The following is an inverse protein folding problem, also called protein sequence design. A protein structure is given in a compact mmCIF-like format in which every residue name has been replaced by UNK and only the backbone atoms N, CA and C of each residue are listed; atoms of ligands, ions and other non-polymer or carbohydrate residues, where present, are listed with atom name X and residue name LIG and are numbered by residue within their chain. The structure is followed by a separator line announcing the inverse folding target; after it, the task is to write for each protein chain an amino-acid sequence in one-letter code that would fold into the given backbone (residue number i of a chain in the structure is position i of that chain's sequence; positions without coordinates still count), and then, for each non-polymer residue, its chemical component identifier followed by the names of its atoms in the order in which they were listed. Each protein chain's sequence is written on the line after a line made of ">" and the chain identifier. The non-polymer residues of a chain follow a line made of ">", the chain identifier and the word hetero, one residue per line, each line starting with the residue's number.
data_IF_888584643557
#
_entry.id   IF_888584643557
#
_cell.length_a   1.000
_cell.length_b   1.000
_cell.length_c   1.000
_cell.angle_alpha   90.00
_cell.angle_beta   90.00
_cell.angle_gamma   90.00
#
_symmetry.space_group_name_H-M   'P 1'
#
loop_
_entity.id
_entity.type
_entity.pdbx_description
1 polymer ?
#
# COMPACT_ATOMS: atom_id res chain seq x y z
N UNK A 1 7.54 26.55 -8.67
CA UNK A 1 7.53 25.35 -8.02
C UNK A 1 8.07 24.32 -8.18
N UNK A 2 8.38 23.49 -7.13
CA UNK A 2 9.59 22.11 -7.55
C UNK A 2 8.32 20.69 -7.73
N UNK A 3 9.20 19.61 -8.06
CA UNK A 3 8.43 18.32 -8.64
C UNK A 3 7.92 17.29 -7.46
N UNK A 4 6.97 16.54 -8.38
CA UNK A 4 6.58 15.65 -6.96
C UNK A 4 7.40 14.12 -7.06
N UNK A 5 8.30 13.56 -6.02
CA UNK A 5 8.99 12.85 -6.27
C UNK A 5 8.38 11.36 -5.52
N UNK A 6 8.45 10.38 -6.58
CA UNK A 6 8.19 8.86 -5.61
C UNK A 6 9.11 7.99 -5.94
N UNK A 7 9.72 7.94 -4.65
CA UNK A 7 10.73 6.48 -4.00
C UNK A 7 10.14 5.12 -4.24
N UNK A 8 10.57 4.66 -5.45
CA UNK A 8 9.75 3.23 -6.05
C UNK A 8 11.34 1.87 -5.56
N UNK A 9 10.35 1.26 -4.53
CA UNK A 9 10.74 0.24 -4.02
C UNK A 9 10.62 -1.05 -5.18
N UNK A 10 12.04 -2.07 -4.75
CA UNK A 10 12.25 -3.13 -5.92
C UNK A 10 12.39 -4.45 -5.24
N UNK A 11 12.18 -4.90 -5.48
CA UNK A 11 12.79 -6.78 -4.92
C UNK A 11 13.67 -7.01 -6.47
N UNK A 12 14.81 -7.22 -6.09
CA UNK A 12 15.83 -7.24 -7.39
C UNK A 12 15.65 -6.34 -8.41
N UNK A 13 14.91 -7.06 -9.84
CA UNK A 13 14.62 -6.02 -10.77
C UNK A 13 13.05 -5.62 -10.66
N UNK A 14 12.70 -6.65 -9.97
CA UNK A 14 10.96 -6.25 -10.18
C UNK A 14 10.58 -5.08 -8.98
N UNK A 15 9.56 -4.34 -9.39
CA UNK A 15 8.74 -2.77 -9.15
C UNK A 15 8.04 -3.03 -8.14
N UNK A 16 8.00 -2.67 -7.05
CA UNK A 16 7.05 -3.39 -5.80
C UNK A 16 5.53 -2.60 -6.23
N UNK A 17 4.31 -3.45 -5.81
CA UNK A 17 3.15 -3.08 -6.11
C UNK A 17 2.65 -1.37 -5.92
N UNK A 18 2.95 -1.59 -4.72
CA UNK A 18 2.42 0.14 -3.71
C UNK A 18 3.33 1.32 -4.50
N UNK A 19 4.90 1.43 -5.08
CA UNK A 19 5.38 1.93 -5.92
C UNK A 19 4.45 2.55 -6.96
N UNK A 20 3.79 1.41 -8.03
CA UNK A 20 3.06 1.86 -8.59
C UNK A 20 1.52 2.24 -8.42
N UNK A 21 0.98 2.01 -7.28
CA UNK A 21 -0.05 3.08 -6.40
C UNK A 21 0.68 5.04 -6.52
N UNK A 22 2.00 4.92 -6.04
CA UNK A 22 2.43 6.03 -5.66
C UNK A 22 2.66 6.91 -7.01
N UNK A 23 3.17 5.99 -8.17
CA UNK A 23 3.33 6.93 -9.39
C UNK A 23 1.64 7.26 -10.11
N UNK A 24 1.44 6.39 -10.19
CA UNK A 24 -0.54 7.06 -10.01
C UNK A 24 -0.53 8.54 -9.85
N UNK A 25 -0.72 8.46 -8.01
CA UNK A 25 -1.37 9.06 -7.09
C UNK A 25 -0.18 10.58 -7.70
N UNK A 26 0.94 10.41 -7.62
CA UNK A 26 2.11 11.25 -7.54
C UNK A 26 2.13 11.96 -9.48
N UNK A 27 1.49 11.29 -10.49
CA UNK A 27 1.17 12.05 -11.31
C UNK A 27 -0.23 12.82 -11.13
N UNK A 28 -1.20 12.57 -10.76
CA UNK A 28 -2.42 13.21 -10.40
C UNK A 28 -2.33 14.55 -9.80
N UNK A 29 -1.74 14.35 -8.61
CA UNK A 29 -0.72 15.78 -7.59
C UNK A 29 -0.13 16.73 -9.00
N UNK A 30 1.27 15.92 -9.71
CA UNK A 30 1.90 16.90 -10.37
C UNK A 30 1.37 17.73 -11.26
N UNK A 31 0.20 17.13 -12.01
CA UNK A 31 -0.73 17.80 -13.07
C UNK A 31 -1.60 18.70 -12.33
N UNK A 32 -2.18 18.66 -10.82
CA UNK A 32 -2.97 19.67 -10.10
C UNK A 32 -1.88 20.86 -10.15
N UNK A 33 -0.70 20.60 -9.51
CA UNK A 33 -0.03 21.54 -8.94
C UNK A 33 1.07 21.81 -10.55
N UNK A 34 1.20 21.40 -11.64
CA UNK A 34 1.27 22.25 -13.58
C UNK A 34 2.83 21.99 -13.26
N UNK A 35 3.45 20.91 -11.98
CA UNK A 35 4.84 20.00 -12.61
C UNK A 35 5.00 19.08 -12.68
N UNK A 36 6.51 18.36 -12.79
CA UNK A 36 6.72 17.27 -13.40
C UNK A 36 6.25 16.23 -12.04
N UNK A 37 6.26 14.72 -12.66
CA UNK A 37 6.40 13.74 -11.81
C UNK A 37 7.88 12.80 -11.88
N UNK A 38 9.10 13.13 -10.51
CA UNK A 38 9.93 12.60 -10.73
C UNK A 38 9.80 11.22 -10.01
N UNK A 39 10.72 10.34 -10.55
CA UNK A 39 10.83 9.17 -9.55
C UNK A 39 12.12 8.37 -9.39
N UNK A 40 12.12 7.82 -8.20
CA UNK A 40 13.98 7.60 -8.12
C UNK A 40 13.49 6.33 -7.42
N UNK A 41 14.64 5.22 -8.05
CA UNK A 41 14.87 3.74 -7.65
C UNK A 41 16.47 3.22 -7.60
N UNK A 42 16.71 2.58 -6.58
CA UNK A 42 18.03 2.01 -6.02
C UNK A 42 18.27 1.04 -5.95
N UNK A 43 19.00 0.36 -6.59
CA UNK A 43 19.40 -1.34 -6.86
C UNK A 43 20.60 -1.48 -7.36
N UNK A 44 20.47 -2.85 -7.66
CA UNK A 44 21.94 -3.65 -8.17
C UNK A 44 21.51 -4.39 -9.44
N UNK A 45 22.00 -4.08 -10.33
CA UNK A 45 21.85 -4.89 -11.79
C UNK A 45 20.37 -4.38 -12.09
N UNK A 46 19.76 -3.10 -12.02
CA UNK A 46 18.25 -2.53 -12.04
C UNK A 46 18.21 -1.84 -13.87
N UNK A 47 19.41 -1.68 -14.51
CA UNK A 47 18.73 -1.21 -15.73
C UNK A 47 18.83 -2.13 -16.83
N UNK A 48 17.68 -1.12 -17.92
CA UNK A 48 17.22 -1.70 -18.64
C UNK A 48 15.64 -2.27 -17.92
N UNK A 49 15.35 -2.84 -17.05
CA UNK A 49 14.13 -3.36 -16.34
C UNK A 49 13.31 -2.66 -16.24
N UNK A 50 13.85 -1.62 -14.65
CA UNK A 50 13.14 -1.27 -13.98
C UNK A 50 12.61 0.13 -14.85
N UNK A 51 12.70 0.68 -15.83
CA UNK A 51 12.31 1.55 -16.59
C UNK A 51 11.03 1.12 -17.18
N UNK A 52 11.38 0.29 -17.87
CA UNK A 52 9.57 -0.65 -18.39
C UNK A 52 8.87 -0.64 -17.44
N UNK A 53 8.98 -0.87 -16.48
CA UNK A 53 7.94 -0.72 -15.19
C UNK A 53 7.51 0.73 -14.94
N UNK A 54 7.95 1.51 -14.79
CA UNK A 54 7.80 2.98 -14.06
C UNK A 54 7.48 4.02 -15.03
N UNK A 55 7.99 4.42 -15.97
CA UNK A 55 7.48 4.87 -17.13
C UNK A 55 6.05 4.99 -17.45
N UNK A 56 5.47 4.01 -18.23
CA UNK A 56 4.21 3.60 -18.30
C UNK A 56 2.88 4.24 -17.15
N UNK A 57 3.78 4.83 -15.79
CA UNK A 57 2.93 5.49 -15.03
C UNK A 57 2.79 7.41 -14.99
N UNK A 58 3.40 7.81 -16.61
CA UNK A 58 3.86 9.45 -16.65
C UNK A 58 5.02 9.98 -15.57
N UNK A 59 6.43 9.04 -15.70
CA UNK A 59 6.96 9.32 -15.36
C UNK A 59 7.62 10.66 -16.32
N UNK A 60 8.08 11.74 -15.73
CA UNK A 60 8.59 12.85 -16.68
C UNK A 60 10.07 12.31 -16.54
N UNK A 61 10.76 11.95 -15.72
CA UNK A 61 12.22 11.99 -14.99
C UNK A 61 12.19 10.82 -13.74
N UNK A 62 13.07 10.06 -14.54
CA UNK A 62 13.40 8.77 -13.86
C UNK A 62 14.83 9.00 -13.29
N UNK A 63 14.95 9.09 -11.95
CA UNK A 63 16.77 8.86 -11.78
C UNK A 63 17.06 7.32 -11.37
N UNK A 64 18.04 6.60 -11.77
CA UNK A 64 18.05 5.29 -11.71
C UNK A 64 19.66 5.60 -11.10
N UNK A 65 20.21 5.07 -9.53
CA UNK A 65 20.89 4.51 -8.75
C UNK A 65 21.52 2.88 -9.12
N UNK A 66 21.91 2.76 -9.88
CA UNK A 66 22.61 1.21 -9.98
C UNK A 66 24.28 1.02 -9.34
N UNK A 67 23.86 0.38 -8.71
CA UNK A 67 25.39 -0.08 -8.33
C UNK A 67 25.67 -1.05 -7.40
N UNK A 68 26.44 -2.34 -7.00
CA UNK A 68 26.77 -3.16 -5.90
C UNK A 68 26.55 -2.57 -4.67
N UNK A 69 25.70 -3.44 -3.95
CA UNK A 69 25.77 -2.48 -2.04
C UNK A 69 23.90 -1.90 -2.11
N UNK A 70 23.53 -1.48 -3.14
CA UNK A 70 22.34 -0.62 -3.28
C UNK A 70 21.50 -1.76 -3.17
N UNK A 71 21.07 -3.45 -3.24
CA UNK A 71 20.56 -4.01 -2.59
C UNK A 71 21.01 -5.31 -2.22
N UNK A 72 20.39 -5.98 -1.43
CA UNK A 72 19.53 -5.71 -1.12
C UNK A 72 19.32 -4.44 -0.41
N UNK A 73 17.72 -3.69 0.25
CA UNK A 73 18.26 -2.63 0.84
C UNK A 73 18.70 -2.70 2.28
N UNK A 74 19.84 -1.46 2.24
CA UNK A 74 20.21 -1.07 4.03
C UNK A 74 19.82 0.63 4.33
N UNK A 75 19.60 0.54 5.17
CA UNK A 75 19.02 2.51 5.22
C UNK A 75 20.04 3.47 4.75
N UNK A 76 21.74 3.19 4.84
CA UNK A 76 22.23 4.30 5.22
C UNK A 76 22.76 5.27 3.37
N UNK A 77 23.20 4.25 2.54
CA UNK A 77 22.99 4.38 1.55
C UNK A 77 22.17 4.76 0.75
N UNK A 78 20.68 4.16 0.98
CA UNK A 78 19.46 5.21 0.36
C UNK A 78 19.52 6.30 0.98
N UNK A 79 19.34 6.54 2.11
CA UNK A 79 19.53 7.80 3.03
C UNK A 79 20.34 8.73 2.37
N UNK A 80 21.59 8.50 2.01
CA UNK A 80 22.43 9.43 1.73
C UNK A 80 22.34 9.95 0.39
N UNK A 81 21.53 8.83 -0.83
CA UNK A 81 21.33 9.31 -1.81
C UNK A 81 20.12 10.12 -2.19
N UNK A 82 18.64 9.72 -1.50
CA UNK A 82 17.92 10.57 -0.95
C UNK A 82 17.93 12.33 -0.54
N UNK A 83 18.69 12.16 0.34
CA UNK A 83 19.29 13.78 1.08
C UNK A 83 20.08 14.25 0.44
N UNK A 84 20.81 13.89 -0.76
CA UNK A 84 21.51 14.80 -1.49
C UNK A 84 21.16 14.99 -2.79
N UNK A 85 20.10 14.09 -3.49
CA UNK A 85 19.41 14.10 -4.76
C UNK A 85 18.42 15.59 -4.28
N UNK A 86 17.78 15.19 -2.67
CA UNK A 86 16.57 16.49 -2.59
C UNK A 86 17.25 17.63 -2.23
N UNK A 87 18.76 17.56 -1.81
CA UNK A 87 19.29 18.84 -1.57
C UNK A 87 19.66 19.87 -3.46
N UNK A 88 19.73 18.84 -4.75
CA UNK A 88 20.05 19.47 -5.53
C UNK A 88 18.84 19.65 -6.24
N UNK A 89 17.75 18.89 -6.24
CA UNK A 89 16.25 19.12 -7.34
C UNK A 89 15.15 19.50 -6.07
N UNK A 90 15.38 19.62 -5.02
CA UNK A 90 14.56 20.37 -4.17
C UNK A 90 12.93 20.22 -4.19
N UNK A 91 12.41 19.10 -4.05
CA UNK A 91 11.31 18.58 -4.41
C UNK A 91 9.97 19.25 -3.50
N UNK A 92 8.30 19.34 -4.18
CA UNK A 92 7.58 19.51 -3.48
C UNK A 92 7.12 18.84 -2.57
N UNK A 93 7.00 17.83 -2.94
CA UNK A 93 6.44 16.66 -2.77
C UNK A 93 7.19 14.99 -2.93
N UNK A 94 7.32 14.63 -1.54
CA UNK A 94 8.17 13.13 -1.72
C UNK A 94 7.19 11.74 -1.61
N UNK A 95 6.84 11.32 -1.82
CA UNK A 95 5.86 10.23 -1.74
C UNK A 95 6.58 8.71 -1.68
N UNK A 96 6.70 8.01 -0.13
CA UNK A 96 6.65 6.51 -0.25
C UNK A 96 6.04 5.81 0.04
N UNK A 97 5.93 4.20 0.04
CA UNK A 97 5.04 2.97 0.54
C UNK A 97 5.54 3.02 1.78
N UNK A 98 4.00 2.87 2.89
CA UNK A 98 4.18 2.47 4.02
C UNK A 98 4.67 1.31 4.46
N UNK A 99 5.31 0.75 4.09
CA UNK A 99 6.24 -0.57 4.21
C UNK A 99 7.18 -0.87 4.74
N UNK A 100 7.55 -1.89 5.27
CA UNK A 100 8.94 -1.82 6.36
C UNK A 100 10.46 -0.77 5.87
N UNK A 101 10.64 -0.76 4.36
CA UNK A 101 11.87 -0.06 3.84
C UNK A 101 10.81 1.53 4.18
N UNK A 102 10.04 2.30 3.76
CA UNK A 102 9.76 3.70 3.51
C UNK A 102 9.57 3.64 5.15
N UNK A 103 8.77 3.32 5.96
CA UNK A 103 8.77 3.41 7.53
C UNK A 103 10.29 3.51 8.28
N UNK A 104 11.61 2.69 7.47
CA UNK A 104 12.66 3.16 7.77
C UNK A 104 13.14 4.40 7.27
N UNK A 105 13.10 4.30 6.08
CA UNK A 105 13.77 5.47 5.07
C UNK A 105 13.24 7.15 5.28
N UNK A 106 11.94 6.78 5.37
CA UNK A 106 11.46 8.49 5.12
C UNK A 106 11.40 8.90 5.92
N UNK A 107 11.41 8.22 7.84
CA UNK A 107 12.05 9.21 8.84
C UNK A 107 13.12 9.91 8.96
N UNK A 108 14.35 9.12 8.05
CA UNK A 108 15.39 9.41 8.16
C UNK A 108 15.65 10.76 7.19
N UNK A 109 15.01 10.69 5.90
CA UNK A 109 15.35 11.74 5.13
C UNK A 109 14.64 12.98 5.46
N UNK A 110 13.42 12.75 6.15
CA UNK A 110 12.52 13.86 6.60
C UNK A 110 13.42 14.80 7.40
N UNK A 111 13.95 14.00 8.45
CA UNK A 111 14.99 14.47 9.89
C UNK A 111 16.21 15.49 9.22
N UNK A 112 16.68 14.83 7.98
CA UNK A 112 17.45 15.18 7.32
C UNK A 112 17.44 16.41 6.59
N UNK A 113 16.30 16.32 6.20
CA UNK A 113 15.85 17.95 5.79
C UNK A 113 15.05 19.14 6.63
N UNK A 114 14.77 18.41 8.03
CA UNK A 114 14.09 19.09 8.81
C UNK A 114 12.41 19.51 8.32
N UNK A 115 12.50 18.28 7.40
CA UNK A 115 11.07 18.73 7.00
C UNK A 115 9.79 17.79 7.65
N UNK A 116 8.63 17.71 7.57
CA UNK A 116 7.66 16.38 8.19
C UNK A 116 7.45 15.54 7.46
N UNK A 117 7.26 14.54 8.18
CA UNK A 117 6.48 12.99 7.40
C UNK A 117 5.30 12.64 8.14
N UNK A 118 4.47 12.47 7.08
CA UNK A 118 2.98 11.88 7.55
C UNK A 118 3.17 10.77 7.27
N UNK A 119 3.37 9.74 8.14
CA UNK A 119 2.83 7.82 8.56
C UNK A 119 1.50 7.63 8.12
N UNK A 120 1.31 6.40 7.45
CA UNK A 120 0.65 5.54 6.99
C UNK A 120 -0.62 6.60 6.38
N UNK A 121 -0.41 6.84 5.51
CA UNK A 121 -1.58 7.99 4.82
C UNK A 121 -2.43 6.81 4.16
N UNK A 122 -3.97 7.66 3.87
CA UNK A 122 -4.91 6.49 2.79
C UNK A 122 -5.42 7.53 2.03
N UNK A 123 -5.17 8.96 1.84
CA UNK A 123 -5.30 9.73 0.76
C UNK A 123 -4.29 10.76 0.77
N UNK A 124 -4.48 11.17 -0.58
CA UNK A 124 -3.51 12.60 -0.61
C UNK A 124 -4.33 13.34 -1.48
N UNK A 125 -4.39 14.84 -1.61
CA UNK A 125 -5.10 16.12 -1.82
C UNK A 125 -4.06 16.88 -1.99
N UNK A 126 -4.33 18.19 -2.82
CA UNK A 126 -4.00 19.43 -2.78
C UNK A 126 -4.75 20.49 -2.56
N UNK A 127 -4.18 21.23 -1.47
CA UNK A 127 -5.26 22.52 -0.77
C UNK A 127 -4.52 23.47 -0.45
N UNK A 128 -5.06 24.20 0.32
CA UNK A 128 -4.42 25.32 0.99
C UNK A 128 -5.01 25.52 2.43
N UNK A 129 -4.32 26.10 3.35
CA UNK A 129 -4.75 26.49 4.63
C UNK A 129 -4.21 28.10 5.06
N UNK A 130 -5.14 28.04 5.75
CA UNK A 130 -5.07 29.81 6.51
C UNK A 130 -4.46 29.27 8.21
N UNK A 131 -3.33 30.23 7.91
CA UNK A 131 -3.19 30.14 9.97
C UNK A 131 -3.48 31.97 10.12
N UNK A 132 -4.64 31.58 10.70
CA UNK A 132 -5.21 32.77 11.64
C UNK A 132 -4.32 33.37 12.51
N UNK A 133 -3.45 32.55 13.27
CA UNK A 133 -2.42 33.42 14.17
C UNK A 133 -1.62 33.98 13.52
N UNK A 134 -0.60 33.59 12.39
CA UNK A 134 0.06 34.74 11.94
C UNK A 134 -0.31 35.31 10.08
N UNK A 135 -1.94 35.20 10.18
CA UNK A 135 -2.30 35.95 8.86
C UNK A 135 -2.19 35.82 8.03
N UNK A 136 -1.73 34.57 8.16
CA UNK A 136 -0.64 34.03 6.88
C UNK A 136 -1.53 32.74 6.08
N UNK A 137 -2.05 32.89 4.41
CA UNK A 137 -2.39 31.68 3.61
C UNK A 137 -1.28 31.00 2.91
N UNK A 138 -1.66 29.43 3.06
CA UNK A 138 -0.10 28.66 2.35
C UNK A 138 -1.34 27.82 1.42
N UNK A 139 -0.82 28.05 -0.12
CA UNK A 139 -1.29 27.35 -1.55
C UNK A 139 -0.34 26.12 -1.37
N UNK A 140 -0.91 25.56 -2.51
CA UNK A 140 -0.71 23.90 -2.70
C UNK A 140 0.15 23.06 -2.01
N UNK A 141 -0.66 23.03 -0.97
CA UNK A 141 0.10 22.15 0.19
C UNK A 141 -0.60 20.76 0.10
N UNK A 142 0.34 19.60 -0.06
CA UNK A 142 0.02 18.52 0.25
C UNK A 142 -1.02 18.15 2.02
N UNK A 143 -2.59 17.80 1.54
CA UNK A 143 -3.35 17.24 2.03
C UNK A 143 -2.38 15.75 2.55
N UNK A 144 -2.12 15.81 4.30
CA UNK A 144 -1.74 14.09 4.09
C UNK A 144 -3.04 13.75 5.26
N UNK A 145 -3.54 12.75 4.35
CA UNK A 145 -5.00 12.17 5.13
C UNK A 145 -4.82 10.82 5.73
N UNK A 146 -4.95 10.39 6.82
CA UNK A 146 -4.97 9.29 7.40
C UNK A 146 -5.95 9.07 8.14
N UNK A 147 -6.30 7.81 8.96
CA UNK A 147 -7.02 7.47 9.70
C UNK A 147 -6.56 7.68 11.33
N UNK A 148 -6.93 8.03 12.53
CA UNK A 148 -6.73 8.26 13.47
C UNK A 148 -7.45 7.51 14.82
N UNK A 149 -7.13 7.36 15.65
CA UNK A 149 -8.01 6.91 16.80
C UNK A 149 -9.20 5.32 16.33
N UNK A 150 -8.14 4.60 15.78
CA UNK A 150 -8.69 3.23 15.66
C UNK A 150 -9.62 2.94 14.53
N UNK A 151 -9.58 4.48 13.43
CA UNK A 151 -10.16 4.87 12.18
C UNK A 151 -11.50 5.27 12.57
N UNK A 152 -11.77 5.95 13.29
CA UNK A 152 -13.09 7.15 13.28
C UNK A 152 -13.28 8.19 13.32
N UNK A 153 -11.80 8.56 13.52
CA UNK A 153 -11.72 9.99 12.83
C UNK A 153 -10.75 10.06 11.52
N UNK A 154 -10.79 10.90 10.99
CA UNK A 154 -9.50 11.14 9.94
C UNK A 154 -8.94 12.40 10.10
N UNK A 155 -7.84 12.42 10.22
CA UNK A 155 -6.62 13.56 10.53
C UNK A 155 -6.50 14.01 9.16
N UNK A 156 -6.05 15.12 8.84
CA UNK A 156 -5.75 16.20 7.75
C UNK A 156 -4.41 16.65 8.77
N UNK A 157 -3.62 16.61 7.87
CA UNK A 157 -1.80 16.94 8.44
C UNK A 157 -0.98 18.09 7.10
N UNK A 158 -0.76 18.66 7.30
CA UNK A 158 0.05 20.04 6.53
C UNK A 158 1.32 20.21 6.86
N UNK A 159 2.20 20.17 6.21
CA UNK A 159 3.28 20.69 6.48
C UNK A 159 3.87 22.03 5.44
N UNK A 160 3.06 23.59 5.96
CA UNK A 160 3.07 24.65 5.11
C UNK A 160 4.34 25.16 4.66
N UNK A 161 5.28 24.70 5.88
CA UNK A 161 6.70 25.79 5.65
C UNK A 161 7.63 24.99 5.23
N UNK A 162 8.20 23.75 5.55
CA UNK A 162 9.16 22.98 4.85
C UNK A 162 8.84 22.20 3.76
N UNK A 163 9.79 21.96 2.63
CA UNK A 163 10.27 20.96 2.08
C UNK A 163 11.22 19.64 2.06
N UNK A 164 10.98 18.85 1.77
CA UNK A 164 9.72 18.14 0.70
C UNK A 164 8.84 18.29 1.84
N UNK A 165 7.09 17.85 1.41
CA UNK A 165 6.12 17.74 2.15
C UNK A 165 6.08 16.19 1.64
N UNK A 166 6.57 15.14 2.67
CA UNK A 166 6.56 13.88 2.98
C UNK A 166 5.29 13.17 3.45
N UNK A 167 4.93 12.31 2.78
CA UNK A 167 4.34 11.12 3.08
C UNK A 167 4.56 9.70 2.56
N UNK A 168 4.25 8.99 3.89
CA UNK A 168 4.11 7.07 4.06
C UNK A 168 2.65 7.08 3.23
N UNK A 169 2.65 6.18 2.73
CA UNK A 169 1.16 5.73 1.91
C UNK A 169 1.45 4.35 2.28
N UNK A 170 -0.03 4.18 2.70
CA UNK A 170 -0.56 2.63 3.06
C UNK A 170 -0.60 1.96 1.67
N UNK A 171 0.07 0.33 1.09
CA UNK A 171 -0.64 -0.16 0.16
C UNK A 171 -1.58 -0.61 0.18
N UNK A 172 -2.62 -0.66 -1.12
CA UNK A 172 -3.97 -1.48 -1.10
C UNK A 172 -4.60 -0.28 -0.68
N UNK A 173 -4.41 0.84 -0.82
CA UNK A 173 -5.22 2.31 -0.85
C UNK A 173 -5.55 2.87 -1.85
N UNK A 174 -4.39 3.15 -2.78
CA UNK A 174 -4.98 3.83 -4.50
C UNK A 174 -4.83 2.93 -5.46
N UNK A 175 -5.09 3.77 -6.58
CA UNK A 175 -5.22 2.56 -7.42
C UNK A 175 -3.69 2.94 -8.37
N UNK A 176 -3.53 1.52 -8.98
CA UNK A 176 -2.13 1.28 -10.09
C UNK A 176 -2.83 1.80 -11.72
N UNK A 177 -2.71 2.97 -11.90
CA UNK A 177 -3.31 3.11 -13.77
C UNK A 177 -2.40 3.32 -14.33
N UNK A 178 -1.86 2.35 -15.61
CA UNK A 178 -0.96 2.66 -16.39
C UNK A 178 -1.36 3.75 -17.33
N UNK A 179 -0.54 4.77 -17.27
CA UNK A 179 -1.59 6.33 -18.40
C UNK A 179 -1.01 5.81 -19.96
N UNK A 180 0.56 5.83 -20.12
CA UNK A 180 0.95 5.12 -21.46
C UNK A 180 1.92 4.08 -21.52
N UNK A 181 1.55 2.85 -21.99
CA UNK A 181 2.96 2.40 -22.39
C UNK A 181 3.90 2.58 -22.64
N UNK A 182 4.01 3.57 -24.14
CA UNK A 182 5.23 4.11 -24.23
C UNK A 182 5.35 5.65 -24.00
N UNK A 183 5.37 5.86 -22.26
CA UNK A 183 5.29 7.09 -22.20
C UNK A 183 6.85 7.36 -22.37
N UNK A 184 7.16 9.16 -22.63
CA UNK A 184 8.41 8.80 -23.67
C UNK A 184 9.12 10.03 -22.65
N UNK A 185 9.15 9.39 -20.76
CA UNK A 185 10.07 10.01 -20.28
C UNK A 185 11.43 10.20 -19.77
N UNK A 186 12.34 10.95 -19.35
CA UNK A 186 13.54 11.08 -19.44
C UNK A 186 14.04 9.92 -18.46
N UNK A 187 15.18 9.18 -18.45
CA UNK A 187 16.30 8.23 -17.98
C UNK A 187 17.52 8.78 -17.40
N UNK A 188 17.76 9.08 -16.24
CA UNK A 188 19.29 9.69 -16.00
C UNK A 188 19.38 8.58 -15.53
N UNK A 189 20.64 8.12 -15.64
CA UNK A 189 21.42 6.86 -14.68
C UNK A 189 22.47 7.76 -14.02
N UNK A 190 22.33 8.01 -12.81
CA UNK A 190 23.11 8.26 -12.02
C UNK A 190 24.45 7.79 -11.43
N UNK A 191 25.71 8.58 -11.63
CA UNK A 191 26.57 8.24 -10.72
C UNK A 191 26.58 8.41 -8.96
N UNK A 192 26.44 7.00 -8.72
CA UNK A 192 26.40 6.24 -7.27
C UNK A 192 27.00 7.20 -6.75
N UNK A 193 28.65 7.18 -6.72
CA UNK A 193 30.08 7.85 -6.14
C UNK A 193 29.61 8.81 -5.80
N UNK A 194 29.11 10.08 -6.33
CA UNK A 194 28.83 11.41 -5.67
C UNK A 194 27.57 11.65 -4.67
N UNK A 195 26.58 10.51 -4.37
CA UNK A 195 25.55 10.79 -3.63
C UNK A 195 26.37 9.75 -2.84
N UNK A 196 26.91 8.75 -2.57
CA UNK A 196 27.23 7.63 -1.30
C UNK A 196 29.14 8.36 -1.52
N UNK A 197 29.70 7.24 -0.08
CA UNK A 197 30.79 7.22 0.11
C UNK A 197 31.00 5.77 0.84
N UNK A 198 32.10 5.48 1.28
CA UNK A 198 32.61 4.08 1.64
C UNK A 198 31.71 4.21 3.29
N UNK A 199 31.54 4.98 3.72
CA UNK A 199 31.03 5.09 4.93
C UNK A 199 29.87 4.87 5.51
N UNK A 200 29.06 4.81 4.10
CA UNK A 200 27.84 4.27 3.78
C UNK A 200 27.15 2.66 3.67
N UNK A 201 28.19 2.08 3.12
CA UNK A 201 28.30 0.44 3.12
C UNK A 201 29.00 0.14 4.58
N UNK A 202 28.31 0.39 5.66
CA UNK A 202 28.70 0.04 7.22
C UNK A 202 28.25 -1.61 7.45
N UNK A 203 27.09 -1.94 6.61
CA UNK A 203 26.29 -2.68 6.93
C UNK A 203 26.47 -3.87 5.59
N UNK A 204 26.85 -5.07 6.00
CA UNK A 204 26.13 -6.00 4.68
C UNK A 204 25.31 -7.02 5.22
N UNK A 205 24.33 -7.11 3.86
CA UNK A 205 23.43 -8.64 4.25
C UNK A 205 24.22 -10.02 4.00
N UNK A 206 24.18 -10.73 4.34
CA UNK A 206 24.89 -12.15 4.20
C UNK A 206 24.41 -12.95 3.93
N UNK A 207 22.73 -12.94 4.20
CA UNK A 207 21.78 -13.91 3.64
C UNK A 207 20.49 -13.43 4.06
N UNK A 208 19.60 -13.44 2.82
CA UNK A 208 18.14 -13.16 2.73
C UNK A 208 17.05 -14.43 2.73
N UNK A 209 16.22 -14.29 3.60
CA UNK A 209 15.25 -15.23 3.70
C UNK A 209 13.97 -14.69 3.02
N UNK A 210 13.31 -15.51 1.90
CA UNK A 210 12.41 -14.63 1.85
C UNK A 210 11.01 -15.76 1.53
N UNK A 211 10.10 -15.88 2.56
CA UNK A 211 8.98 -16.47 3.24
C UNK A 211 8.33 -16.46 1.54
N UNK A 212 8.30 -17.39 0.56
CA UNK A 212 6.74 -17.18 -0.22
C UNK A 212 6.05 -17.75 0.57
N UNK A 213 4.72 -16.29 0.08
CA UNK A 213 3.68 -15.68 0.78
C UNK A 213 2.85 -16.91 0.46
N UNK A 214 2.15 -18.01 1.62
CA UNK A 214 1.61 -18.92 1.68
C UNK A 214 0.21 -19.10 0.66
N UNK A 215 -0.36 -17.61 0.30
CA UNK A 215 -1.73 -17.09 -0.04
C UNK A 215 -1.49 -15.50 -0.58
N UNK A 216 -1.93 -15.33 -1.77
CA UNK A 216 -2.08 -14.32 -2.75
C UNK A 216 -3.25 -13.46 -2.04
N UNK A 217 -3.74 -13.10 -0.86
CA UNK A 217 -4.96 -12.75 -0.68
C UNK A 217 -5.19 -10.88 -1.53
N UNK A 218 -4.12 -10.23 -1.67
CA UNK A 218 -4.13 -8.80 -2.46
C UNK A 218 -4.32 -9.26 -3.87
N UNK A 219 -4.21 -9.94 -4.84
CA UNK A 219 -4.05 -10.42 -5.85
C UNK A 219 -5.10 -11.25 -6.12
N UNK A 220 -5.99 -11.62 -5.17
CA UNK A 220 -7.22 -12.41 -5.24
C UNK A 220 -8.69 -11.56 -5.80
N UNK A 221 -9.14 -12.46 -7.10
CA UNK A 221 -10.33 -12.08 -7.52
C UNK A 221 -11.37 -12.05 -6.83
N UNK A 222 -11.49 -12.83 -5.82
CA UNK A 222 -12.34 -13.84 -4.84
C UNK A 222 -11.86 -14.11 -3.65
N UNK A 223 -12.52 -13.62 -2.44
CA UNK A 223 -12.08 -13.87 -1.03
C UNK A 223 -12.97 -14.30 -0.47
N UNK A 224 -13.00 -15.76 0.37
CA UNK A 224 -13.53 -16.60 1.08
C UNK A 224 -13.23 -15.90 2.63
N UNK A 225 -13.85 -14.79 3.51
CA UNK A 225 -13.36 -14.72 4.70
C UNK A 225 -14.24 -15.01 6.21
N UNK A 226 -13.45 -15.86 6.77
CA UNK A 226 -13.93 -16.17 8.15
C UNK A 226 -13.85 -15.26 9.31
N UNK A 227 -14.86 -15.08 10.04
CA UNK A 227 -14.73 -14.54 11.64
C UNK A 227 -14.86 -15.17 12.72
N UNK A 228 -15.02 -14.97 13.73
CA UNK A 228 -14.60 -15.64 15.20
C UNK A 228 -16.33 -16.89 15.03
N UNK A 229 -17.44 -15.84 14.30
CA UNK A 229 -18.45 -16.83 14.54
C UNK A 229 -18.16 -18.63 13.33
N UNK A 230 -17.42 -18.52 12.82
CA UNK A 230 -16.59 -19.98 12.18
C UNK A 230 -16.62 -20.95 13.11
N UNK A 231 -16.32 -20.34 14.62
CA UNK A 231 -15.90 -21.11 15.55
C UNK A 231 -14.83 -22.21 15.83
N UNK A 232 -13.66 -22.65 14.71
CA UNK A 232 -13.21 -23.97 15.05
C UNK A 232 -12.59 -23.93 13.41
N UNK A 233 -10.81 -24.93 13.52
CA UNK A 233 -10.18 -24.85 13.02
C UNK A 233 -10.90 -25.86 11.38
N UNK A 234 -11.92 -26.09 11.68
CA UNK A 234 -12.87 -27.14 11.13
C UNK A 234 -13.39 -27.01 10.05
N UNK A 235 -14.29 -25.42 11.03
CA UNK A 235 -14.86 -24.19 9.98
C UNK A 235 -14.40 -23.22 8.99
N UNK A 236 -13.00 -23.35 9.31
CA UNK A 236 -12.17 -23.05 8.41
C UNK A 236 -11.42 -23.90 7.50
N UNK A 237 -11.87 -25.14 7.38
CA UNK A 237 -11.27 -26.21 6.45
C UNK A 237 -12.22 -25.76 5.34
N UNK A 238 -13.57 -25.91 5.96
CA UNK A 238 -15.04 -25.34 5.08
C UNK A 238 -14.80 -24.34 4.34
N UNK A 239 -14.70 -23.41 4.44
CA UNK A 239 -14.35 -21.99 3.93
C UNK A 239 -13.32 -21.96 2.80
N UNK A 240 -11.73 -22.95 3.31
CA UNK A 240 -10.70 -23.30 2.15
C UNK A 240 -11.37 -23.89 1.61
N UNK A 241 -12.90 -24.88 1.41
CA UNK A 241 -13.13 -25.98 0.40
C UNK A 241 -13.57 -25.25 -0.30
N UNK A 242 -14.55 -23.96 -0.16
CA UNK A 242 -15.77 -23.06 -0.90
C UNK A 242 -14.47 -21.87 -1.95
N UNK A 243 -13.28 -21.53 -0.82
CA UNK A 243 -12.75 -20.79 -2.04
C UNK A 243 -12.11 -21.66 -2.99
N UNK A 244 -11.21 -22.96 -2.99
CA UNK A 244 -10.74 -23.96 -3.98
C UNK A 244 -11.97 -24.17 -4.84
N UNK A 245 -13.47 -23.86 -4.98
CA UNK A 245 -14.13 -23.94 -5.54
C UNK A 245 -14.66 -23.04 -6.55
N UNK A 246 -14.13 -21.92 -5.94
CA UNK A 246 -14.59 -20.35 -6.59
C UNK A 246 -13.02 -20.10 -7.13
N UNK A 247 -11.90 -20.26 -7.31
CA UNK A 247 -10.86 -20.24 -7.85
C UNK A 247 -10.30 -18.87 -6.87
N UNK A 248 -10.39 -18.35 -5.08
CA UNK A 248 -10.45 -17.95 -4.67
C UNK A 248 -9.21 -18.35 -3.64
N UNK A 249 -9.13 -17.35 -2.76
CA UNK A 249 -8.27 -17.15 -1.05
C UNK A 249 -9.17 -17.13 -0.22
N UNK A 250 -7.94 -17.33 0.88
CA UNK A 250 -9.28 -17.72 2.03
C UNK A 250 -8.77 -16.52 2.78
N UNK A 251 -9.43 -15.87 3.50
CA UNK A 251 -9.15 -14.54 4.63
C UNK A 251 -9.98 -14.64 6.03
N UNK A 252 -9.63 -14.02 7.07
CA UNK A 252 -9.25 -14.27 8.04
C UNK A 252 -10.14 -12.47 8.75
N UNK A 253 -10.86 -12.71 10.21
CA UNK A 253 -11.19 -11.43 11.02
C UNK A 253 -9.42 -11.33 12.11
N UNK A 254 -9.10 -10.68 12.62
CA UNK A 254 -8.38 -10.88 13.57
C UNK A 254 -8.59 -11.72 14.77
N UNK A 255 -10.07 -11.50 15.11
CA UNK A 255 -10.74 -12.66 16.35
C UNK A 255 -10.51 -13.60 15.73
N UNK A 256 -10.31 -14.80 14.66
CA UNK A 256 -10.18 -15.72 14.73
C UNK A 256 -9.10 -16.11 14.48
N UNK A 257 -7.90 -15.10 14.25
CA UNK A 257 -6.62 -15.35 14.46
C UNK A 257 -6.01 -15.44 15.68
N UNK A 258 -6.58 -14.15 16.74
CA UNK A 258 -6.31 -14.68 17.79
C UNK A 258 -7.14 -15.87 18.76
N UNK A 259 -7.98 -16.22 18.48
CA UNK A 259 -8.36 -17.57 18.60
C UNK A 259 -7.84 -18.75 18.01
N UNK A 260 -7.05 -18.92 17.10
CA UNK A 260 -6.09 -20.00 16.89
C UNK A 260 -6.37 -20.59 15.98
N UNK A 261 -7.65 -20.13 14.74
CA UNK A 261 -8.51 -21.20 14.08
C UNK A 261 -7.80 -21.13 12.67
N UNK A 262 -6.83 -19.89 12.45
CA UNK A 262 -6.38 -19.88 11.36
C UNK A 262 -5.48 -19.00 11.88
N UNK A 263 -3.87 -19.06 10.85
CA UNK A 263 -2.61 -18.34 10.43
C UNK A 263 -2.94 -17.03 10.95
N UNK A 264 -1.72 -16.20 11.34
CA UNK A 264 -1.97 -15.13 11.08
C UNK A 264 -2.13 -14.09 9.79
N UNK A 265 -1.01 -15.23 8.45
CA UNK A 265 -0.99 -14.13 7.09
C UNK A 265 -2.41 -14.06 6.54
N UNK A 266 -3.29 -15.05 7.17
CA UNK A 266 -4.69 -14.77 6.53
C UNK A 266 -5.08 -13.49 6.96
N UNK A 267 -4.69 -12.59 8.00
CA UNK A 267 -5.63 -11.41 8.52
C UNK A 267 -5.52 -10.23 7.83
N UNK A 268 -7.12 -10.50 7.42
CA UNK A 268 -7.54 -8.70 7.34
C UNK A 268 -8.24 -7.55 7.61
N UNK A 269 -7.67 -6.71 7.39
CA UNK A 269 -7.90 -5.62 8.54
C UNK A 269 -6.86 -4.72 8.26
N UNK A 270 -7.59 -3.59 9.45
CA UNK A 270 -6.33 -2.19 9.49
C UNK A 270 -4.99 -2.89 9.90
N UNK A 271 -4.40 -3.59 10.68
CA UNK A 271 -3.18 -4.30 10.84
C UNK A 271 -3.12 -5.64 10.53
N UNK A 272 -3.87 -6.01 9.17
CA UNK A 272 -3.52 -7.01 8.51
C UNK A 272 -3.46 -7.09 6.72
N UNK A 273 -3.59 -7.73 6.12
CA UNK A 273 -3.83 -7.20 4.95
C UNK A 273 -4.88 -6.41 4.37
N UNK A 274 -4.77 -5.59 3.65
CA UNK A 274 -5.89 -4.70 2.85
C UNK A 274 -6.31 -5.25 1.59
N UNK A 275 -7.63 -5.71 1.14
CA UNK A 275 -7.79 -6.76 0.04
C UNK A 275 -9.19 -6.14 -0.79
N UNK A 276 -8.90 -6.03 -2.28
CA UNK A 276 -9.99 -5.40 -3.37
C UNK A 276 -10.36 -6.46 -4.02
N UNK A 277 -11.29 -7.45 -3.89
CA UNK A 277 -11.56 -8.59 -4.66
C UNK A 277 -12.58 -8.06 -5.63
N UNK A 278 -12.83 -8.91 -6.60
CA UNK A 278 -14.31 -8.71 -7.27
C UNK A 278 -15.49 -9.26 -6.23
N UNK A 279 -15.23 -10.41 -6.02
CA UNK A 279 -16.50 -10.82 -4.35
C UNK A 279 -15.82 -10.92 -3.69
N UNK A 280 -16.19 -10.49 -2.37
CA UNK A 280 -15.76 -10.95 -0.66
C UNK A 280 -16.71 -11.35 -0.35
N UNK A 281 -16.65 -12.90 0.29
CA UNK A 281 -17.63 -13.65 1.23
C UNK A 281 -16.72 -13.81 2.70
N UNK A 282 -18.23 -13.00 3.30
CA UNK A 282 -18.03 -12.63 4.93
C UNK A 282 -18.76 -13.60 5.65
N UNK A 283 -17.82 -14.68 6.18
CA UNK A 283 -18.19 -15.81 7.20
C UNK A 283 -18.36 -15.77 8.43
N UNK A 284 -19.54 -15.32 9.35
CA UNK A 284 -19.37 -15.69 10.61
C UNK A 284 -18.69 -14.25 10.99
N UNK A 285 -18.87 -12.83 10.11
CA UNK A 285 -18.07 -11.60 10.61
C UNK A 285 -18.66 -10.79 10.97
N UNK A 286 -18.53 -10.24 12.62
CA UNK A 286 -19.54 -8.86 12.89
C UNK A 286 -19.14 -7.85 12.15
N UNK A 287 -18.46 -7.52 11.39
CA UNK A 287 -17.77 -5.88 10.75
C UNK A 287 -17.57 -5.00 11.34
N UNK A 288 -16.59 -5.51 12.44
CA UNK A 288 -15.80 -4.34 13.12
C UNK A 288 -15.16 -3.47 12.23
N UNK A 289 -15.09 -1.89 12.43
CA UNK A 289 -15.01 -1.26 11.54
C UNK A 289 -13.50 -1.17 11.24
N UNK A 290 -12.32 -1.96 12.04
CA UNK A 290 -10.66 -2.43 11.51
C UNK A 290 -10.22 -3.21 10.54
N UNK A 291 -11.76 -4.42 10.79
CA UNK A 291 -11.66 -4.84 9.59
C UNK A 291 -12.37 -4.82 7.84
N UNK A 292 -13.36 -4.33 8.32
CA UNK A 292 -14.00 -3.59 6.79
C UNK A 292 -13.00 -2.29 6.54
N UNK A 293 -12.56 -1.77 7.54
CA UNK A 293 -10.86 -0.84 6.45
C UNK A 293 -10.18 -1.94 6.07
N UNK A 294 -10.46 -2.73 6.00
CA UNK A 294 -9.16 -3.45 5.24
C UNK A 294 -9.82 -4.71 3.90
N UNK A 295 -10.97 -4.57 3.81
CA UNK A 295 -11.90 -5.14 2.43
C UNK A 295 -13.48 -3.97 2.15
N UNK A 296 -13.64 -2.70 2.97
CA UNK A 296 -14.77 -2.02 2.29
C UNK A 296 -14.55 -1.70 0.47
N UNK A 297 -13.47 -1.82 -0.08
CA UNK A 297 -13.12 -1.73 -1.56
C UNK A 297 -13.43 -2.49 -2.40
N UNK A 298 -14.09 -3.79 -1.07
CA UNK A 298 -14.73 -4.91 -2.24
C UNK A 298 -15.39 -4.55 -3.70
N UNK A 299 -15.47 -5.50 -4.54
CA UNK A 299 -16.57 -5.16 -5.57
C UNK A 299 -17.90 -5.47 -5.27
N UNK A 300 -18.49 -7.27 -4.87
CA UNK A 300 -19.32 -7.68 -4.29
C UNK A 300 -19.27 -7.96 -3.00
N UNK A 301 -19.79 -7.27 -2.23
CA UNK A 301 -19.72 -8.55 -0.80
C UNK A 301 -20.88 -9.12 -0.47
N UNK A 302 -20.82 -10.38 0.00
CA UNK A 302 -22.07 -11.56 0.44
C UNK A 302 -21.68 -12.10 1.87
N UNK A 303 -22.66 -11.40 2.86
CA UNK A 303 -22.46 -12.00 4.25
C UNK A 303 -23.35 -12.70 4.37
N UNK A 304 -22.78 -14.05 5.00
CA UNK A 304 -22.91 -15.40 5.95
C UNK A 304 -23.49 -14.72 7.43
N UNK A 305 -24.38 -14.66 7.62
CA UNK A 305 -24.23 -14.37 9.19
C UNK A 305 -25.48 -15.24 10.14
N UNK A 306 -25.18 -15.63 11.52
CA UNK A 306 -26.66 -15.94 12.29
C UNK A 306 -26.94 -15.05 12.76
N UNK A 307 -26.49 -13.60 12.58
CA UNK A 307 -26.92 -12.40 13.46
C UNK A 307 -27.53 -11.33 12.77
N UNK A 308 -28.73 -11.39 11.87
CA UNK A 308 -29.36 -10.52 11.30
C UNK A 308 -28.93 -9.09 11.62
N UNK A 309 -28.71 -9.13 12.71
CA UNK A 309 -27.81 -7.01 13.03
C UNK A 309 -26.66 -6.73 13.14
N UNK A 310 -25.85 -7.95 11.93
CA UNK A 310 -24.40 -7.67 12.11
C UNK A 310 -23.83 -6.49 11.45
N UNK A 311 -22.82 -5.73 11.77
CA UNK A 311 -22.95 -4.48 11.06
C UNK A 311 -22.15 -4.56 9.76
N UNK A 312 -21.61 -5.82 9.66
CA UNK A 312 -21.27 -6.23 7.96
C UNK A 312 -22.37 -6.58 6.83
N UNK A 313 -23.66 -6.93 7.73
CA UNK A 313 -24.64 -6.63 6.74
C UNK A 313 -25.14 -5.15 6.53
N UNK A 314 -24.86 -3.82 6.88
CA UNK A 314 -25.07 -2.68 6.34
C UNK A 314 -24.13 -2.53 5.30
N UNK A 315 -23.20 -3.77 4.98
CA UNK A 315 -21.87 -3.26 3.84
C UNK A 315 -22.29 -4.06 2.96
N UNK A 316 -23.12 -5.52 2.72
CA UNK A 316 -22.79 -6.53 2.15
C UNK A 316 -24.70 -6.48 1.18
N UNK A 317 -23.83 -6.27 -0.07
CA UNK A 317 -24.95 -5.85 -0.74
C UNK A 317 -26.06 -7.02 -1.01
N UNK A 318 -25.49 -8.92 -0.55
CA UNK A 318 -26.48 -10.04 -0.32
C UNK A 318 -25.98 -10.24 0.48
N UNK A 319 -26.83 -10.70 1.84
CA UNK A 319 -27.18 -10.97 2.90
C UNK A 319 -27.76 -12.29 3.46
N UNK A 320 -26.94 -13.50 3.83
CA UNK A 320 -27.37 -15.22 3.75
C UNK A 320 -27.80 -15.25 5.30
N UNK A 321 -28.94 -15.46 6.33
CA UNK A 321 -29.20 -15.63 7.74
C UNK A 321 -28.91 -17.19 7.89
N UNK A 322 -28.07 -17.42 8.66
CA UNK A 322 -27.68 -18.98 8.88
C UNK A 322 -26.39 -19.31 9.11
N UNK A 323 -26.10 -20.71 9.62
CA UNK A 323 -24.98 -20.88 10.03
C UNK A 323 -23.94 -20.80 9.10
N UNK A 324 -22.47 -20.98 9.17
CA UNK A 324 -21.59 -21.30 8.36
C UNK A 324 -21.48 -22.98 7.71
N UNK A 325 -22.37 -23.70 8.56
CA UNK A 325 -22.16 -25.25 8.17
C UNK A 325 -23.62 -25.57 7.53
N UNK A 326 -24.22 -24.83 7.80
CA UNK A 326 -25.38 -24.95 6.86
C UNK A 326 -25.35 -24.27 5.33
N UNK A 327 -25.01 -22.95 5.37
CA UNK A 327 -25.17 -22.17 4.63
C UNK A 327 -23.85 -22.49 3.03
N UNK A 328 -22.30 -22.58 3.70
CA UNK A 328 -21.53 -22.77 2.85
C UNK A 328 -21.56 -24.66 1.85
N UNK A 329 -21.67 -25.48 2.56
CA UNK A 329 -22.02 -26.63 1.82
C UNK A 329 -23.32 -26.40 0.67
N UNK A 330 -24.15 -25.70 1.20
CA UNK A 330 -25.17 -25.16 0.21
C UNK A 330 -24.86 -24.09 -1.05
N UNK A 331 -23.63 -23.65 -0.97
CA UNK A 331 -22.96 -22.75 -1.59
C UNK A 331 -22.22 -23.58 -3.01
N UNK A 332 -21.36 -23.92 -2.13
CA UNK A 332 -20.56 -24.96 -2.95
C UNK A 332 -21.65 -26.22 -3.88
N UNK A 333 -22.26 -26.95 -3.29
CA UNK A 333 -23.08 -27.63 -4.24
C UNK A 333 -23.77 -27.16 -5.40
N UNK A 334 -24.43 -26.07 -5.23
CA UNK A 334 -24.91 -24.62 -6.35
C UNK A 334 -24.33 -24.10 -7.37
N UNK A 335 -23.15 -23.61 -6.88
CA UNK A 335 -22.20 -23.29 -7.75
C UNK A 335 -21.52 -24.31 -8.46
N UNK A 336 -21.58 -25.64 -7.79
CA UNK A 336 -21.49 -26.84 -9.00
C UNK A 336 -21.94 -27.80 -10.10
N UNK A 337 -23.35 -27.34 -9.71
CA UNK A 337 -24.71 -27.50 -10.63
C UNK A 337 -24.65 -25.99 -11.23
N UNK A 338 -24.27 -25.11 -11.11
CA UNK A 338 -24.14 -23.93 -12.36
C UNK A 338 -23.19 -23.81 -13.53
N UNK A 339 -22.32 -24.75 -13.35
CA UNK A 339 -20.86 -24.99 -14.34
C UNK A 339 -21.58 -26.19 -15.04
#
# INVERSE_FOLDING_TARGET
>A
MNNVFVYCEIDKTTVEAVSFELLTKGRKLANELGVQLEAVVCGTGIKGEVERQILPYGVDKLHVFDAEGLFPYTSKPHTSILVKLFEAEHPQICLMGATVIGRDLGPRVSSAHMSGLTADCTALEIGSYEDKRAGKVYENLLYQIRPAFGGNIVATIVNPEHRPQMATVRSGVMKAEVLDANYPGEVVYEDVSKYVDTTDFVVKVLERHVEKAKNNLKGAPIVVAGGYGVGSKEGFDLLRKLAKELHGEVGASRAAVDAGFCEHDLQIGQTGVTVRPKVYIACGISGAIQHVAGMKESGIVISVNTDPNAPINQLADYVITGSVEEVVPKMIKYYREAQ
#
